data_IF_658646476945
#
_entry.id   IF_658646476945
#
_cell.length_a   1.000
_cell.length_b   1.000
_cell.length_c   1.000
_cell.angle_alpha   90.00
_cell.angle_beta   90.00
_cell.angle_gamma   90.00
#
_symmetry.space_group_name_H-M   'P 1'
#
loop_
_entity.id
_entity.type
_entity.pdbx_description
1 polymer ?
#
# COMPACT_ATOMS: atom_id res chain seq x y z
N UNK A 1 13.95 8.51 -14.46
CA UNK A 1 12.01 9.39 -13.74
C UNK A 1 11.86 7.60 -12.91
N UNK A 2 11.30 8.05 -12.01
CA UNK A 2 10.45 7.36 -10.72
C UNK A 2 9.66 6.22 -11.41
N UNK A 3 8.70 6.57 -12.54
CA UNK A 3 7.82 5.61 -13.31
C UNK A 3 8.75 4.37 -13.65
N UNK A 4 9.61 4.31 -14.22
CA UNK A 4 11.07 2.96 -14.66
C UNK A 4 11.10 2.25 -13.64
N UNK A 5 11.18 2.91 -11.96
CA UNK A 5 11.34 2.16 -10.91
C UNK A 5 9.94 1.26 -10.68
N UNK A 6 9.17 2.51 -10.36
CA UNK A 6 7.52 1.28 -10.09
C UNK A 6 7.35 0.41 -10.64
N UNK A 7 7.37 0.30 -11.94
CA UNK A 7 7.25 -0.86 -12.89
C UNK A 7 7.56 -2.06 -12.40
N UNK A 8 9.38 -1.33 -11.94
CA UNK A 8 9.92 -2.51 -12.02
C UNK A 8 10.30 -3.35 -10.53
N UNK A 9 9.96 -2.51 -9.47
CA UNK A 9 9.38 -3.16 -7.99
C UNK A 9 7.85 -4.00 -8.22
N UNK A 10 7.12 -3.40 -8.97
CA UNK A 10 5.30 -4.16 -8.76
C UNK A 10 6.06 -5.62 -9.77
N UNK A 11 6.89 -5.39 -10.81
CA UNK A 11 6.86 -7.05 -11.97
C UNK A 11 8.05 -7.59 -10.69
N UNK A 12 8.76 -7.20 -9.83
CA UNK A 12 9.30 -8.07 -9.10
C UNK A 12 8.59 -8.62 -7.90
N UNK A 13 7.85 -7.86 -7.35
CA UNK A 13 6.45 -8.10 -6.23
C UNK A 13 5.75 -9.30 -6.77
N UNK A 14 5.22 -9.45 -8.35
CA UNK A 14 4.51 -9.97 -8.93
C UNK A 14 5.43 -11.63 -9.16
N UNK A 15 6.71 -11.36 -9.49
CA UNK A 15 7.47 -12.56 -9.86
C UNK A 15 7.61 -13.13 -7.91
N UNK A 16 7.66 -12.85 -7.40
CA UNK A 16 7.78 -13.26 -6.00
C UNK A 16 6.84 -14.00 -5.83
N UNK A 17 5.46 -13.12 -5.73
CA UNK A 17 4.43 -14.11 -5.28
C UNK A 17 4.10 -14.97 -6.12
N UNK A 18 4.13 -15.18 -7.56
CA UNK A 18 3.95 -15.95 -8.23
C UNK A 18 4.91 -17.45 -8.02
N UNK A 19 6.21 -17.31 -7.53
CA UNK A 19 7.30 -18.24 -7.39
C UNK A 19 6.93 -19.03 -6.21
N UNK A 20 6.51 -18.02 -4.84
CA UNK A 20 6.46 -18.27 -3.98
C UNK A 20 5.12 -19.00 -3.95
N UNK A 21 4.12 -19.38 -4.42
CA UNK A 21 2.63 -20.03 -4.49
C UNK A 21 2.39 -19.55 -3.68
N UNK A 22 2.46 -18.36 -3.28
CA UNK A 22 1.81 -17.38 -1.86
C UNK A 22 0.14 -17.57 -1.87
N UNK A 23 -0.29 -18.28 -0.71
CA UNK A 23 -1.87 -17.89 -0.50
C UNK A 23 -2.37 -16.70 0.16
N UNK A 24 -1.13 -16.16 0.51
CA UNK A 24 -1.78 -14.59 1.47
C UNK A 24 -0.37 -13.77 1.21
N UNK A 25 -0.98 -13.14 1.04
CA UNK A 25 0.46 -11.27 1.50
C UNK A 25 -0.03 -10.35 2.68
N UNK A 26 1.50 -10.24 3.21
CA UNK A 26 1.28 -9.25 4.15
C UNK A 26 2.41 -8.55 3.48
N UNK A 27 2.13 -6.54 3.78
CA UNK A 27 2.95 -6.09 3.33
C UNK A 27 3.00 -4.96 4.37
N UNK A 28 4.34 -5.24 5.28
CA UNK A 28 5.09 -4.13 6.22
C UNK A 28 5.13 -2.81 6.12
N UNK A 29 4.23 -2.50 5.44
CA UNK A 29 3.96 -0.74 5.40
C UNK A 29 4.98 0.11 4.02
N UNK A 30 5.08 1.50 4.31
CA UNK A 30 5.95 2.40 3.60
C UNK A 30 5.26 2.33 2.36
N UNK A 31 4.73 2.01 1.93
CA UNK A 31 3.78 1.58 0.96
C UNK A 31 4.06 3.51 0.07
N UNK A 32 3.80 4.32 0.60
CA UNK A 32 3.92 5.73 0.04
C UNK A 32 4.77 6.54 0.74
N UNK A 33 5.67 6.98 0.38
CA UNK A 33 6.72 7.59 0.69
C UNK A 33 6.69 9.39 0.32
N UNK A 34 6.18 9.88 0.71
CA UNK A 34 5.96 11.45 0.61
C UNK A 34 6.96 12.07 1.13
N UNK A 35 7.88 12.57 0.16
CA UNK A 35 9.45 13.17 0.53
C UNK A 35 9.02 14.69 -0.17
N UNK A 36 8.58 15.95 0.20
CA UNK A 36 8.32 17.23 -0.32
C UNK A 36 9.64 18.03 -0.54
N UNK A 37 10.54 17.60 0.53
CA UNK A 37 11.77 18.18 0.69
C UNK A 37 12.99 17.87 -1.02
N UNK A 38 12.95 17.00 -1.50
CA UNK A 38 13.77 16.19 -2.78
C UNK A 38 12.62 16.34 -3.71
N UNK A 39 11.09 16.97 -3.79
CA UNK A 39 10.84 16.72 -5.02
C UNK A 39 10.08 15.48 -6.02
N UNK A 40 10.86 14.22 -4.70
CA UNK A 40 10.32 12.86 -4.82
C UNK A 40 9.03 12.60 -4.05
N UNK A 41 8.57 11.81 -5.54
CA UNK A 41 7.41 11.78 -4.29
C UNK A 41 5.89 12.19 -4.89
N UNK A 42 5.00 11.81 -4.35
CA UNK A 42 3.25 12.42 -4.77
C UNK A 42 2.67 12.41 -3.45
N UNK A 43 2.23 13.95 -3.37
CA UNK A 43 1.34 14.43 -1.90
C UNK A 43 -0.46 13.89 -2.09
N UNK A 44 -0.30 12.91 -3.25
CA UNK A 44 -1.77 12.02 -3.19
C UNK A 44 -1.09 10.91 -3.36
N UNK A 45 -1.10 10.53 -1.78
CA UNK A 45 -0.90 9.00 -1.49
C UNK A 45 -2.09 8.24 -2.13
N UNK A 46 -3.85 8.36 -2.35
CA UNK A 46 -4.29 8.07 -2.72
C UNK A 46 -4.58 7.10 -4.28
N UNK A 47 -3.16 8.35 -4.55
CA UNK A 47 -3.16 8.17 -6.58
C UNK A 47 -2.21 6.31 -6.34
N UNK A 48 -1.60 6.90 -5.26
CA UNK A 48 -0.62 5.29 -4.97
C UNK A 48 -0.71 4.07 -4.22
N UNK A 49 -1.99 4.09 -2.97
CA UNK A 49 -3.09 3.36 -2.57
C UNK A 49 -3.91 2.33 -3.49
N UNK A 50 -4.20 3.70 -4.49
CA UNK A 50 -5.39 2.93 -5.80
C UNK A 50 -4.95 2.01 -6.95
N UNK A 51 -3.47 2.80 -7.12
CA UNK A 51 -2.76 1.78 -8.16
C UNK A 51 -1.85 0.40 -7.44
N UNK A 52 -1.30 0.42 -5.87
CA UNK A 52 -0.77 -0.46 -5.11
C UNK A 52 -2.18 -1.53 -5.23
N UNK A 53 -3.31 -1.18 -4.71
CA UNK A 53 -4.22 -1.94 -4.51
C UNK A 53 -4.68 -2.84 -6.10
N UNK A 54 -4.89 -1.70 -7.08
CA UNK A 54 -5.00 -2.69 -8.16
C UNK A 54 -4.64 -3.61 -8.68
N UNK A 55 -3.16 -3.89 -8.04
CA UNK A 55 -1.67 -4.89 -8.30
C UNK A 55 -2.11 -5.73 -7.90
N UNK A 56 -2.60 -5.82 -6.57
CA UNK A 56 -2.59 -7.06 -5.72
C UNK A 56 -3.89 -7.33 -6.00
N UNK A 57 -4.82 -6.62 -6.32
CA UNK A 57 -6.36 -7.21 -7.15
C UNK A 57 -6.00 -8.08 -7.95
N UNK A 58 -5.16 -7.84 -9.07
CA UNK A 58 -4.01 -8.38 -10.34
C UNK A 58 -4.20 -9.65 -9.81
N UNK A 59 -3.17 -9.73 -8.74
CA UNK A 59 -2.54 -11.12 -8.60
C UNK A 59 -3.32 -11.99 -7.79
N UNK A 60 -4.77 -11.56 -7.78
CA UNK A 60 -5.41 -12.86 -7.17
C UNK A 60 -5.35 -13.70 -6.06
N UNK A 61 -4.74 -12.98 -4.93
CA UNK A 61 -4.15 -13.53 -3.82
C UNK A 61 -4.90 -12.97 -2.59
N UNK A 62 -4.94 -13.26 -1.63
CA UNK A 62 -5.45 -12.64 -0.45
C UNK A 62 -4.50 -12.00 0.48
N UNK A 63 -4.86 -10.87 0.63
CA UNK A 63 -3.74 -9.50 0.94
C UNK A 63 -4.08 -8.42 2.23
N UNK A 64 -2.90 -8.32 3.46
CA UNK A 64 -3.56 -7.45 4.04
C UNK A 64 -1.93 -6.37 4.10
N UNK A 65 -2.31 -5.56 4.96
CA UNK A 65 -1.31 -4.22 5.19
C UNK A 65 -1.50 -3.63 6.19
N UNK A 66 0.14 -3.33 7.15
CA UNK A 66 0.29 -2.21 7.97
C UNK A 66 0.35 -1.48 7.93
N UNK A 67 0.30 -0.42 8.70
CA UNK A 67 0.61 1.11 8.76
C UNK A 67 2.29 1.40 8.97
N UNK A 68 3.03 1.80 7.99
CA UNK A 68 4.54 2.60 8.41
C UNK A 68 4.33 3.66 9.00
N UNK A 69 5.59 4.07 8.79
CA UNK A 69 5.82 5.32 10.19
C UNK A 69 5.83 6.54 8.78
N UNK A 70 5.77 6.09 7.65
CA UNK A 70 5.94 7.23 6.50
C UNK A 70 4.56 6.99 5.82
N UNK A 71 3.72 5.96 5.87
CA UNK A 71 2.07 6.18 5.38
C UNK A 71 1.02 6.89 5.80
N UNK A 72 1.47 7.61 7.16
CA UNK A 72 0.68 8.80 7.77
C UNK A 72 2.02 10.10 8.00
N UNK A 73 2.36 10.89 7.56
CA UNK A 73 3.02 11.55 7.55
C UNK A 73 2.24 12.80 7.17
N UNK A 74 2.40 14.34 8.55
CA UNK A 74 1.88 15.01 8.20
C UNK A 74 1.36 16.09 7.14
N UNK A 75 1.63 15.78 5.75
CA UNK A 75 2.02 16.15 4.39
C UNK A 75 1.03 15.53 3.16
N UNK A 76 0.51 13.92 4.03
CA UNK A 76 -0.50 13.26 2.97
C UNK A 76 -1.54 13.64 3.05
N UNK A 77 -2.19 13.44 1.74
CA UNK A 77 -3.31 13.61 1.76
C UNK A 77 -4.63 13.24 2.60
N UNK A 78 -4.84 11.82 2.54
CA UNK A 78 -5.45 11.18 3.37
C UNK A 78 -4.48 10.66 4.65
N UNK A 79 -5.54 10.35 6.02
CA UNK A 79 -4.91 9.78 7.26
C UNK A 79 -5.19 8.85 7.27
N UNK A 80 -4.92 7.86 8.21
CA UNK A 80 -4.14 6.31 8.22
C UNK A 80 -6.21 6.17 8.57
N UNK A 81 -7.11 6.40 8.68
CA UNK A 81 -8.35 6.20 8.87
C UNK A 81 -9.08 6.09 7.34
N UNK A 82 -8.82 6.95 7.03
CA UNK A 82 -9.54 7.21 5.35
C UNK A 82 -9.02 6.32 4.40
N UNK A 83 -7.56 5.78 4.86
CA UNK A 83 -6.68 4.95 4.07
C UNK A 83 -7.39 3.22 4.58
N UNK A 84 -7.52 3.57 5.78
CA UNK A 84 -7.67 2.33 6.59
C UNK A 84 -9.12 1.22 5.69
N UNK A 85 -10.59 2.49 5.57
CA UNK A 85 -11.15 2.66 4.99
C UNK A 85 -11.60 2.08 3.69
N UNK A 86 -10.15 2.57 2.93
CA UNK A 86 -10.29 2.21 1.27
C UNK A 86 -9.73 0.68 1.22
N UNK A 87 -8.41 0.51 2.07
CA UNK A 87 -7.93 -1.23 2.06
C UNK A 87 -8.85 -1.86 2.52
N UNK A 88 -9.72 -1.78 3.81
CA UNK A 88 -11.06 -2.86 3.91
C UNK A 88 -12.06 -2.81 3.04
N UNK A 89 -12.25 -2.09 2.01
CA UNK A 89 -13.16 -1.89 0.73
C UNK A 89 -12.69 -2.63 -0.29
N UNK A 90 -11.36 -3.64 -0.35
CA UNK A 90 -11.18 -4.47 -1.46
C UNK A 90 -11.63 -5.63 -1.45
N UNK A 91 -11.88 -6.10 -1.98
CA UNK A 91 -12.26 -7.72 -2.07
C UNK A 91 -11.33 -8.54 -1.42
N UNK A 92 -10.35 -8.70 -1.82
CA UNK A 92 -9.13 -9.37 -0.93
C UNK A 92 -8.34 -9.11 0.13
N UNK A 93 -8.41 -7.74 0.50
CA UNK A 93 -7.79 -7.40 1.72
C UNK A 93 -8.30 -7.64 2.99
N UNK A 94 -7.78 -8.11 3.60
CA UNK A 94 -7.84 -8.63 4.95
C UNK A 94 -7.55 -7.53 6.25
N UNK A 95 -7.40 -6.02 5.31
CA UNK A 95 -7.23 -5.21 6.50
C UNK A 95 -8.16 -4.97 6.99
N UNK A 96 -7.97 -4.47 8.58
CA UNK A 96 -8.88 -4.60 10.09
C UNK A 96 -8.74 -3.06 11.10
N UNK A 97 -9.51 -2.62 10.86
CA UNK A 97 -8.83 -1.03 11.51
C UNK A 97 -8.43 -1.83 12.96
N UNK A 98 -7.95 -1.14 13.81
CA UNK A 98 -7.53 -1.19 15.11
C UNK A 98 -8.58 -0.70 16.24
N UNK A 99 -9.42 -1.61 17.25
CA UNK A 99 -9.73 -0.97 17.96
C UNK A 99 -9.74 0.29 18.80
N UNK A 100 -10.06 1.26 18.45
CA UNK A 100 -9.86 2.58 19.03
C UNK A 100 -9.91 2.49 20.32
N UNK A 101 -10.38 2.04 21.36
CA UNK A 101 -10.76 1.83 22.68
C UNK A 101 -9.13 1.07 23.26
N UNK A 102 -8.34 0.22 22.88
CA UNK A 102 -7.40 -0.28 22.80
C UNK A 102 -6.24 0.54 22.61
N UNK A 103 -5.70 1.05 23.75
CA UNK A 103 -4.35 1.67 23.78
C UNK A 103 -3.00 1.01 23.64
#
# INVERSE_FOLDING_TARGET
GTRKKDKLALAAVEKIVKNANADFVAVTGDMVYPMPLLNQGTLNNLKSTKMFASVMEKLGVDWTVVFGNHDSEVWARLDKEQLGDFYSAQPHCHFQKGDPDIF
#
